data_IF_832104257131
#
_entry.id   IF_832104257131
#
_cell.length_a   1.000
_cell.length_b   1.000
_cell.length_c   1.000
_cell.angle_alpha   90.00
_cell.angle_beta   90.00
_cell.angle_gamma   90.00
#
_symmetry.space_group_name_H-M   'P 1'
#
loop_
_entity.id
_entity.type
_entity.pdbx_description
1 polymer ?
#
# COMPACT_ATOMS: atom_id res chain seq x y z
N UNK A 1 12.81 1.00 18.91
CA UNK A 1 13.46 0.96 17.70
C UNK A 1 12.77 1.73 16.72
N UNK A 2 12.46 2.34 15.90
CA UNK A 2 11.79 3.17 14.71
C UNK A 2 12.56 2.62 13.49
N UNK A 3 11.09 2.36 12.40
CA UNK A 3 11.49 1.74 11.01
C UNK A 3 12.24 3.36 10.05
N UNK A 4 12.95 2.66 9.90
CA UNK A 4 13.09 4.16 8.97
C UNK A 4 12.22 4.38 7.65
N UNK A 5 11.23 3.40 7.51
CA UNK A 5 10.68 3.06 5.89
C UNK A 5 9.33 2.98 6.30
N UNK A 6 7.91 2.93 6.29
CA UNK A 6 7.04 2.19 6.87
C UNK A 6 6.45 1.64 5.13
N UNK A 7 5.77 0.54 5.05
CA UNK A 7 5.08 0.74 3.84
C UNK A 7 3.78 -0.43 4.03
N UNK A 8 2.83 0.52 3.80
CA UNK A 8 1.01 0.03 4.02
C UNK A 8 0.49 -0.55 2.95
N UNK A 9 0.78 -1.90 2.82
CA UNK A 9 -0.56 -2.76 2.27
C UNK A 9 -1.62 -2.97 2.17
N UNK A 10 -2.53 -3.00 1.50
CA UNK A 10 -4.01 -2.86 1.75
C UNK A 10 -4.84 -3.25 0.88
N UNK A 11 -6.38 -3.77 1.28
CA UNK A 11 -6.64 -4.19 -0.11
C UNK A 11 -8.70 -4.49 0.45
N UNK A 12 -9.61 -3.76 -0.62
CA UNK A 12 -10.91 -3.76 0.24
C UNK A 12 -10.59 -2.98 1.50
N UNK A 13 -11.36 -3.59 2.54
CA UNK A 13 -11.78 -3.12 3.88
C UNK A 13 -10.66 -2.32 4.90
N UNK A 14 -9.50 -2.95 4.26
CA UNK A 14 -8.26 -2.77 4.74
C UNK A 14 -8.04 -1.55 4.53
N UNK A 15 -8.61 -0.90 3.60
CA UNK A 15 -7.55 0.61 3.52
C UNK A 15 -8.15 1.71 4.13
N UNK A 16 -9.04 1.79 4.80
CA UNK A 16 -9.26 2.93 6.05
C UNK A 16 -8.40 3.36 7.22
N UNK A 17 -8.32 1.88 7.53
CA UNK A 17 -7.03 2.10 8.91
C UNK A 17 -6.04 2.02 8.18
N UNK A 18 -5.39 2.31 7.05
CA UNK A 18 -4.29 2.45 6.37
C UNK A 18 -3.94 3.72 5.71
N UNK A 19 -5.02 4.70 5.88
CA UNK A 19 -5.05 5.93 5.23
C UNK A 19 -5.18 6.90 6.74
N UNK A 20 -5.56 5.87 7.82
CA UNK A 20 -5.23 6.59 9.34
C UNK A 20 -3.85 6.56 9.84
N UNK A 21 -3.13 5.93 9.46
CA UNK A 21 -1.95 5.52 9.59
C UNK A 21 -0.90 6.37 8.84
N UNK A 22 -0.90 6.38 7.37
CA UNK A 22 -0.84 7.30 6.46
C UNK A 22 -0.96 8.49 7.11
N UNK A 23 -1.78 9.47 7.48
CA UNK A 23 -1.79 10.33 7.66
C UNK A 23 -1.36 10.69 8.99
N UNK A 24 -1.04 10.14 9.82
CA UNK A 24 -0.14 10.24 11.06
C UNK A 24 1.43 10.00 10.80
N UNK A 25 1.89 9.15 9.40
CA UNK A 25 3.96 9.14 9.34
C UNK A 25 3.44 10.00 8.47
N UNK A 26 2.83 11.04 7.83
CA UNK A 26 2.98 11.91 6.90
C UNK A 26 2.89 13.30 7.96
N UNK A 27 1.95 13.56 8.82
CA UNK A 27 2.10 14.66 9.97
C UNK A 27 3.13 14.56 10.75
N UNK A 28 3.89 13.35 11.13
CA UNK A 28 5.12 13.03 11.43
C UNK A 28 6.68 13.09 10.71
N UNK A 29 6.20 13.82 8.94
CA UNK A 29 7.52 13.37 8.70
C UNK A 29 8.14 12.24 8.18
N UNK A 30 7.71 10.82 8.48
CA UNK A 30 7.87 9.71 8.30
C UNK A 30 8.12 9.85 7.03
N UNK A 31 9.02 8.75 6.56
CA UNK A 31 9.04 8.13 5.24
C UNK A 31 7.88 7.14 5.73
N UNK A 32 7.42 6.85 4.18
CA UNK A 32 6.43 5.69 4.27
C UNK A 32 5.87 5.45 2.36
N UNK A 33 5.07 4.53 2.29
CA UNK A 33 4.33 4.26 1.31
C UNK A 33 2.78 3.41 1.27
N UNK A 34 1.87 3.91 0.39
CA UNK A 34 0.93 3.12 0.33
C UNK A 34 0.59 2.00 -0.81
N UNK A 35 0.01 0.90 -0.78
CA UNK A 35 0.27 -0.08 -1.65
C UNK A 35 -1.74 -0.49 -1.55
N UNK A 36 -2.22 0.00 -2.27
CA UNK A 36 -4.01 -0.22 -2.43
C UNK A 36 -3.92 -1.23 -3.34
N UNK A 37 -4.21 -2.09 -3.58
CA UNK A 37 -4.32 -3.61 -4.29
C UNK A 37 -6.11 -3.91 -4.22
N UNK A 38 -6.58 -4.00 -5.63
CA UNK A 38 -7.78 -4.07 -6.03
C UNK A 38 -8.08 -5.12 -7.44
N UNK A 39 -9.13 -5.80 -7.32
CA UNK A 39 -9.91 -6.39 -9.18
C UNK A 39 -10.17 -5.46 -10.06
N UNK A 40 -10.89 -4.38 -9.93
CA UNK A 40 -10.83 -3.43 -10.76
C UNK A 40 -11.42 -2.10 -10.56
N UNK A 41 -11.10 -0.96 -10.56
CA UNK A 41 -11.44 0.34 -9.67
C UNK A 41 -12.99 0.37 -9.80
N UNK A 42 -13.71 -0.21 -10.41
CA UNK A 42 -15.03 0.07 -9.34
C UNK A 42 -15.41 -0.74 -8.47
N UNK A 43 -14.51 -1.98 -7.90
CA UNK A 43 -14.69 -2.45 -6.79
C UNK A 43 -13.74 -2.04 -5.60
N UNK A 44 -12.61 -1.23 -5.87
CA UNK A 44 -12.40 -0.56 -4.94
C UNK A 44 -12.89 1.45 -4.86
N UNK A 45 -12.88 1.17 -3.39
CA UNK A 45 -13.20 2.24 -2.66
C UNK A 45 -12.63 3.52 -2.27
N UNK A 46 -12.58 4.34 -2.39
CA UNK A 46 -11.88 5.63 -1.77
C UNK A 46 -11.15 6.51 -3.01
N UNK A 47 -11.07 5.96 -4.13
CA UNK A 47 -10.09 5.78 -5.58
C UNK A 47 -10.02 7.43 -5.74
N UNK A 48 -11.02 8.36 -5.41
CA UNK A 48 -11.18 9.71 -5.46
C UNK A 48 -10.74 10.56 -4.51
N UNK A 49 -10.93 10.07 -2.98
CA UNK A 49 -10.33 10.85 -1.90
C UNK A 49 -8.65 10.09 -1.95
N UNK A 50 -8.08 8.99 -2.26
CA UNK A 50 -6.83 9.15 -2.38
C UNK A 50 -5.96 9.59 -3.33
N UNK A 51 -7.09 10.22 -4.83
CA UNK A 51 -5.90 11.11 -5.54
C UNK A 51 -6.30 12.60 -5.02
N UNK A 52 -7.05 12.69 -4.47
CA UNK A 52 -7.03 14.36 -3.81
C UNK A 52 -6.29 14.01 -2.05
N UNK A 53 -6.32 13.36 -1.45
CA UNK A 53 -5.42 13.86 -0.72
C UNK A 53 -3.94 14.04 -0.27
N UNK A 54 -3.68 14.89 0.46
CA UNK A 54 -2.03 15.58 0.97
C UNK A 54 -1.37 14.69 0.82
N UNK A 55 -1.05 13.00 0.69
CA UNK A 55 -0.48 12.36 0.37
C UNK A 55 -0.60 11.10 -0.53
N UNK A 56 -1.36 11.62 -1.70
CA UNK A 56 -1.84 11.19 -3.15
C UNK A 56 -0.58 10.72 -3.86
N UNK A 57 1.08 11.22 -3.50
CA UNK A 57 1.98 11.23 -4.59
C UNK A 57 2.57 9.74 -4.03
N UNK A 58 2.43 9.48 -2.46
CA UNK A 58 2.49 8.06 -2.01
C UNK A 58 1.80 7.11 -2.42
N UNK A 59 0.72 7.05 -2.74
CA UNK A 59 -0.42 5.71 -2.96
C UNK A 59 0.20 5.37 -3.86
N UNK A 60 0.11 4.26 -4.03
CA UNK A 60 0.19 3.50 -5.49
C UNK A 60 -1.15 2.50 -5.61
N UNK A 61 -1.77 2.46 -6.93
CA UNK A 61 -2.37 1.18 -7.48
C UNK A 61 -1.93 0.20 -8.10
N UNK A 62 -2.76 -0.54 -7.24
CA UNK A 62 -2.48 -1.93 -7.94
C UNK A 62 -4.19 -2.46 -8.53
N UNK A 63 -3.93 -2.54 -9.70
CA UNK A 63 -5.31 -2.79 -10.02
C UNK A 63 -5.57 -4.42 -11.29
N UNK A 64 -5.63 -5.87 -10.69
CA UNK A 64 -5.37 -6.83 -11.46
C UNK A 64 -5.82 -7.15 -12.35
N UNK A 65 -7.35 -6.82 -12.67
CA UNK A 65 -7.78 -6.29 -13.98
C UNK A 65 -7.41 -5.66 -14.72
N UNK A 66 -6.90 -4.42 -14.95
CA UNK A 66 -5.90 -3.56 -15.86
C UNK A 66 -4.65 -4.22 -16.34
N UNK A 67 -3.86 -4.45 -15.31
CA UNK A 67 -2.53 -5.43 -15.58
C UNK A 67 -2.80 -6.53 -16.69
N UNK A 68 -4.05 -7.14 -17.56
CA UNK A 68 -3.83 -7.65 -18.29
C UNK A 68 -3.99 -6.98 -20.15
N UNK A 69 -4.08 -5.64 -19.93
CA UNK A 69 -4.30 -5.27 -21.03
C UNK A 69 -3.05 -4.10 -21.06
N UNK A 70 -1.91 -5.16 -20.71
CA UNK A 70 -0.58 -4.32 -21.11
C UNK A 70 1.08 -5.17 -20.76
N UNK A 71 0.69 -6.30 -21.57
CA UNK A 71 2.08 -7.30 -21.53
C UNK A 71 2.50 -7.04 -22.27
N UNK A 72 2.90 -6.02 -22.70
CA UNK A 72 4.28 -5.40 -23.48
C UNK A 72 5.48 -5.92 -22.49
N UNK A 73 6.18 -7.25 -22.67
CA UNK A 73 7.10 -7.95 -22.76
C UNK A 73 8.04 -6.64 -22.28
N UNK A 74 8.47 -6.09 -21.47
CA UNK A 74 10.10 -5.75 -20.62
C UNK A 74 10.19 -5.98 -18.85
N UNK A 75 11.00 -7.08 -18.85
CA UNK A 75 11.59 -7.58 -17.74
C UNK A 75 10.55 -7.63 -16.69
N UNK A 76 10.49 -9.53 -16.20
CA UNK A 76 9.95 -9.98 -15.17
C UNK A 76 10.77 -9.21 -13.92
N UNK A 77 10.49 -7.90 -13.44
CA UNK A 77 11.07 -7.40 -11.87
C UNK A 77 10.30 -8.21 -10.90
N UNK A 78 10.36 -9.90 -10.80
CA UNK A 78 10.51 -10.22 -9.88
C UNK A 78 10.05 -8.84 -8.37
N UNK A 79 8.55 -9.63 -8.02
CA UNK A 79 8.68 -9.58 -6.82
C UNK A 79 9.55 -9.69 -5.64
N UNK A 80 10.05 -8.73 -4.71
CA UNK A 80 11.38 -8.75 -4.43
C UNK A 80 10.66 -10.37 -2.83
N UNK A 81 10.84 -11.07 -3.63
CA UNK A 81 11.35 -12.39 -2.93
C UNK A 81 13.01 -12.00 -2.43
N UNK A 82 12.99 -12.04 -1.02
CA UNK A 82 14.65 -12.18 -0.43
C UNK A 82 14.61 -11.11 0.51
N UNK A 83 14.81 -10.57 1.36
CA UNK A 83 14.17 -11.28 2.85
C UNK A 83 13.98 -10.67 4.25
N UNK A 84 13.35 -11.38 5.08
CA UNK A 84 12.64 -11.14 5.90
C UNK A 84 11.16 -10.60 6.42
N UNK A 85 10.56 -11.89 5.92
CA UNK A 85 8.96 -11.58 6.97
C UNK A 85 9.34 -11.93 8.32
N UNK A 86 9.90 -10.87 8.98
CA UNK A 86 9.64 -10.52 10.33
C UNK A 86 8.21 -10.65 10.23
N UNK A 87 7.13 -11.97 10.51
CA UNK A 87 6.16 -11.96 11.05
C UNK A 87 6.55 -11.69 12.84
N UNK A 88 6.55 -10.48 13.24
CA UNK A 88 6.03 -10.14 14.24
C UNK A 88 4.82 -10.21 14.78
N UNK A 89 4.22 -11.21 15.07
CA UNK A 89 3.30 -11.69 15.80
C UNK A 89 3.13 -10.60 16.85
N UNK A 90 2.18 -9.51 16.70
CA UNK A 90 1.92 -8.64 17.97
C UNK A 90 1.21 -9.66 19.29
N UNK A 91 1.97 -10.77 19.32
CA UNK A 91 1.65 -11.31 20.78
C UNK A 91 1.89 -10.05 21.97
N UNK A 92 0.01 -9.27 22.49
CA UNK A 92 0.27 -8.57 23.53
C UNK A 92 0.29 -9.76 24.62
N UNK A 93 0.97 -9.47 25.12
CA UNK A 93 0.95 -10.09 27.05
C UNK A 93 0.01 -9.57 27.83
N UNK A 94 -0.77 -10.01 28.61
CA UNK A 94 -1.08 -9.89 29.77
C UNK A 94 -0.17 -10.48 30.15
#
# INVERSE_FOLDING_TARGET
>A
MEAEHSLLIGGGIGITPMLAMADTLFRAGKSFEIHYCGRSRESMAFLHELADCHFSAHVRLHISDEGKQGASRRGAGRAPSDGDTSTSAARKAL
#
